data_IF_000758909814
#
_entry.id   IF_000758909814
#
_cell.length_a   1.000
_cell.length_b   1.000
_cell.length_c   1.000
_cell.angle_alpha   90.00
_cell.angle_beta   90.00
_cell.angle_gamma   90.00
#
_symmetry.space_group_name_H-M   'P 1'
#
loop_
_entity.id
_entity.type
_entity.pdbx_description
1 polymer ?
#
# COMPACT_ATOMS: atom_id res chain seq x y z
N UNK A 1 0.94 -11.33 -4.59
CA UNK A 1 0.24 -10.11 -3.98
C UNK A 1 -0.45 -9.69 -4.79
N UNK A 2 -1.76 -9.16 -4.67
CA UNK A 2 -2.71 -8.71 -5.44
C UNK A 2 -2.83 -7.34 -5.34
N UNK A 3 -2.88 -6.59 -6.43
CA UNK A 3 -3.16 -4.63 -6.07
C UNK A 3 -4.18 -4.67 -6.82
N UNK A 4 -4.95 -3.97 -6.04
CA UNK A 4 -6.23 -3.67 -5.88
C UNK A 4 -6.63 -2.07 -6.05
N UNK A 5 -7.22 -1.05 -6.35
CA UNK A 5 -7.11 0.63 -6.21
C UNK A 5 -8.19 0.34 -5.38
N UNK A 6 -8.84 -0.11 -5.23
CA UNK A 6 -10.79 0.06 -4.08
C UNK A 6 -10.13 -0.68 -2.98
N UNK A 7 -10.74 -0.44 -1.82
CA UNK A 7 -10.78 -0.95 -0.91
C UNK A 7 -11.79 -1.89 -0.88
N UNK A 8 -13.27 -1.66 -1.16
CA UNK A 8 -14.50 -2.27 -1.77
C UNK A 8 -14.10 -3.59 -2.25
N UNK A 9 -13.52 -3.49 -3.38
CA UNK A 9 -12.75 -4.81 -4.21
C UNK A 9 -12.41 -5.30 -3.92
N UNK A 10 -11.08 -4.84 -2.61
CA UNK A 10 -10.33 -5.70 -2.37
C UNK A 10 -11.38 -7.01 -1.18
N UNK A 11 -11.89 -6.49 -0.42
CA UNK A 11 -12.59 -7.35 0.18
C UNK A 11 -13.66 -8.09 -0.71
N UNK A 12 -14.43 -7.39 -1.69
CA UNK A 12 -14.99 -8.84 -1.98
C UNK A 12 -14.50 -9.43 -3.02
N UNK A 13 -13.43 -9.48 -3.59
CA UNK A 13 -12.39 -10.10 -4.05
C UNK A 13 -11.87 -11.70 -3.33
N UNK A 14 -11.29 -11.22 -2.34
CA UNK A 14 -11.08 -11.97 -1.01
C UNK A 14 -12.45 -12.87 -0.74
N UNK A 15 -13.23 -12.53 -0.40
CA UNK A 15 -14.53 -13.26 0.07
C UNK A 15 -14.92 -14.44 -1.05
N UNK A 16 -14.52 -14.33 -2.22
CA UNK A 16 -14.61 -14.69 -3.33
C UNK A 16 -13.96 -15.89 -3.39
N UNK A 17 -12.93 -16.38 -2.74
CA UNK A 17 -11.91 -17.42 -2.50
C UNK A 17 -12.32 -18.33 -1.80
N UNK A 18 -13.11 -19.29 -2.01
CA UNK A 18 -14.11 -20.13 -0.95
C UNK A 18 -12.91 -21.59 -0.53
N UNK A 19 -12.12 -21.61 -1.61
CA UNK A 19 -10.95 -22.93 -1.08
C UNK A 19 -9.88 -22.69 -0.32
N UNK A 20 -9.70 -23.72 0.43
CA UNK A 20 -8.57 -22.94 0.96
C UNK A 20 -7.15 -23.47 0.58
N UNK A 21 -6.38 -22.59 0.66
CA UNK A 21 -4.96 -22.53 0.31
C UNK A 21 -4.11 -23.24 1.36
N UNK A 22 -4.34 -23.58 2.42
CA UNK A 22 -3.56 -23.47 3.60
C UNK A 22 -3.95 -25.36 3.97
N UNK A 23 -2.64 -26.37 4.51
CA UNK A 23 -2.85 -27.17 4.71
C UNK A 23 -3.73 -27.17 6.45
N UNK A 24 -4.09 -28.24 6.69
CA UNK A 24 -4.90 -28.45 8.08
C UNK A 24 -3.45 -27.91 9.42
N UNK A 25 -2.19 -27.94 9.16
CA UNK A 25 -1.02 -27.96 9.95
C UNK A 25 -0.86 -26.15 9.92
N UNK A 26 -1.29 -25.54 8.49
CA UNK A 26 -1.13 -24.02 8.75
C UNK A 26 -2.26 -23.77 8.70
N UNK A 27 -3.92 -24.22 9.05
CA UNK A 27 -5.01 -23.44 9.54
C UNK A 27 -4.91 -23.63 11.32
N UNK A 28 -4.38 -24.96 11.81
CA UNK A 28 -4.13 -25.01 12.91
C UNK A 28 -3.25 -23.60 13.75
N UNK A 29 -2.28 -23.45 12.93
CA UNK A 29 -0.89 -22.74 13.23
C UNK A 29 -1.62 -21.10 13.05
N UNK A 30 -2.48 -20.81 11.94
CA UNK A 30 -2.74 -19.49 11.73
C UNK A 30 -4.07 -19.01 12.56
N UNK A 31 -4.80 -20.07 13.12
CA UNK A 31 -6.08 -19.54 14.36
C UNK A 31 -5.04 -19.37 15.70
N UNK A 32 -3.89 -20.32 15.99
CA UNK A 32 -3.04 -20.22 17.22
C UNK A 32 -2.57 -19.02 17.15
N UNK A 33 -2.26 -18.56 15.99
CA UNK A 33 -1.34 -17.03 16.23
C UNK A 33 -2.45 -15.90 16.06
N UNK A 34 -3.31 -16.01 15.17
CA UNK A 34 -4.62 -14.74 15.44
C UNK A 34 -4.98 -14.62 16.96
N UNK A 35 -5.47 -15.54 17.37
CA UNK A 35 -6.56 -15.68 18.62
C UNK A 35 -4.78 -14.98 19.89
N UNK A 36 -3.39 -15.02 19.71
CA UNK A 36 -2.69 -15.03 20.58
C UNK A 36 -2.42 -13.45 20.18
N UNK A 37 -2.46 -13.10 18.63
CA UNK A 37 -2.12 -11.98 19.16
C UNK A 37 -3.71 -11.01 19.29
N UNK A 38 -4.41 -11.53 19.10
CA UNK A 38 -5.98 -10.88 19.30
C UNK A 38 -6.56 -10.54 20.32
N UNK A 39 -6.41 -11.96 21.17
CA UNK A 39 -6.37 -11.62 22.94
C UNK A 39 -6.52 -10.49 23.63
N UNK A 40 -5.31 -9.56 23.55
CA UNK A 40 -5.44 -8.59 24.16
C UNK A 40 -6.37 -7.29 24.28
N UNK A 41 -6.78 -7.68 22.95
CA UNK A 41 -7.89 -6.46 22.39
C UNK A 41 -9.33 -6.95 21.84
N UNK A 42 -9.84 -7.79 22.49
CA UNK A 42 -10.77 -8.57 21.76
C UNK A 42 -11.61 -7.54 22.54
N UNK A 43 -11.72 -7.26 23.95
CA UNK A 43 -12.50 -6.28 24.68
C UNK A 43 -12.72 -5.24 23.58
N UNK A 44 -11.69 -4.44 23.05
CA UNK A 44 -11.65 -3.32 22.80
C UNK A 44 -12.59 -2.98 21.17
N UNK A 45 -12.45 -4.31 20.68
CA UNK A 45 -12.68 -4.69 19.04
C UNK A 45 -14.05 -5.62 18.85
N UNK A 46 -14.72 -6.02 20.13
CA UNK A 46 -15.69 -7.44 20.40
C UNK A 46 -16.57 -7.03 19.15
N UNK A 47 -17.02 -5.83 19.18
CA UNK A 47 -18.34 -5.48 17.93
C UNK A 47 -17.92 -4.98 16.51
N UNK A 48 -16.87 -5.29 15.87
CA UNK A 48 -16.54 -5.18 14.43
C UNK A 48 -16.09 -6.16 14.08
N UNK A 49 -17.22 -6.25 12.80
CA UNK A 49 -17.18 -7.23 12.20
C UNK A 49 -15.65 -7.99 11.30
N UNK A 50 -15.03 -7.04 11.26
CA UNK A 50 -13.79 -7.12 11.18
C UNK A 50 -12.71 -8.04 10.86
N UNK A 51 -13.17 -8.59 12.20
CA UNK A 51 -12.37 -9.64 12.58
C UNK A 51 -12.85 -10.62 12.79
N UNK A 52 -14.38 -10.82 12.66
CA UNK A 52 -14.84 -12.00 12.15
C UNK A 52 -14.72 -12.64 10.66
N UNK A 53 -15.09 -11.63 9.56
CA UNK A 53 -14.77 -11.18 7.83
C UNK A 53 -12.83 -11.93 7.93
N UNK A 54 -11.93 -10.65 8.71
CA UNK A 54 -10.57 -11.79 8.58
C UNK A 54 -10.30 -12.71 9.19
N UNK A 55 -10.78 -13.68 10.13
CA UNK A 55 -10.48 -15.05 10.65
C UNK A 55 -10.98 -16.01 10.06
N UNK A 56 -12.09 -15.78 8.85
CA UNK A 56 -12.59 -16.31 7.91
C UNK A 56 -11.65 -16.48 6.67
N UNK A 57 -11.50 -15.13 6.08
CA UNK A 57 -10.39 -15.06 4.88
C UNK A 57 -8.56 -16.33 5.68
N UNK A 58 -8.49 -15.73 6.85
CA UNK A 58 -7.36 -16.18 6.92
C UNK A 58 -7.22 -17.64 7.25
N UNK A 59 -8.15 -18.20 7.32
CA UNK A 59 -8.94 -19.79 6.91
C UNK A 59 -8.09 -20.61 5.91
N UNK A 60 -8.32 -19.50 5.19
CA UNK A 60 -8.33 -19.94 3.22
C UNK A 60 -7.27 -19.42 3.05
N UNK A 61 -5.94 -19.41 4.13
CA UNK A 61 -4.59 -18.33 3.73
C UNK A 61 -5.20 -17.46 3.07
N UNK A 62 -6.07 -16.50 2.77
CA UNK A 62 -5.97 -15.36 2.09
C UNK A 62 -6.23 -13.77 3.20
N UNK A 63 -5.98 -12.86 2.97
CA UNK A 63 -6.49 -11.77 3.63
C UNK A 63 -5.74 -10.43 2.97
N UNK A 64 -6.73 -9.13 3.25
CA UNK A 64 -7.13 -8.02 2.80
C UNK A 64 -6.12 -7.54 3.60
N UNK A 65 -5.62 -6.25 2.84
CA UNK A 65 -4.77 -4.95 3.55
C UNK A 65 -4.60 -3.51 2.88
N UNK A 66 -5.47 -2.79 3.90
CA UNK A 66 -5.88 -1.86 3.11
C UNK A 66 -5.92 -0.64 4.50
N UNK A 67 -5.80 0.84 4.34
CA UNK A 67 -5.79 1.55 4.79
C UNK A 67 -7.24 2.02 5.92
N UNK A 68 -8.16 1.75 5.58
CA UNK A 68 -9.55 1.53 6.29
C UNK A 68 -9.50 -0.08 7.09
N UNK A 69 -8.46 -0.66 7.24
CA UNK A 69 -8.60 -1.49 8.58
C UNK A 69 -8.13 -1.01 9.55
N UNK A 70 -8.46 -2.12 10.80
CA UNK A 70 -8.15 -1.46 12.10
C UNK A 70 -6.85 -1.83 11.54
N UNK A 71 -5.86 -1.02 12.77
CA UNK A 71 -4.53 -1.12 12.86
C UNK A 71 -3.90 -2.54 12.92
N UNK A 72 -4.24 -2.81 14.82
CA UNK A 72 -4.07 -4.57 15.06
C UNK A 72 -4.03 -5.71 13.91
N UNK A 73 -5.52 -5.52 13.17
CA UNK A 73 -5.15 -6.60 12.19
C UNK A 73 -4.30 -6.23 10.85
N UNK A 74 -4.04 -5.32 10.81
CA UNK A 74 -2.50 -5.32 9.69
C UNK A 74 -1.61 -5.41 10.51
N UNK A 75 -0.87 -5.05 11.31
CA UNK A 75 0.23 -6.14 12.11
C UNK A 75 -0.05 -7.42 12.40
N UNK A 76 -1.41 -8.18 12.75
CA UNK A 76 -1.54 -9.57 12.13
C UNK A 76 -1.14 -10.06 10.77
N UNK A 77 -1.68 -9.36 10.26
CA UNK A 77 -1.51 -9.63 8.45
C UNK A 77 -0.40 -9.76 8.51
N UNK A 78 0.29 -9.11 8.77
CA UNK A 78 1.78 -8.48 8.14
C UNK A 78 3.11 -9.95 9.21
N UNK A 79 2.30 -10.23 10.57
CA UNK A 79 2.91 -11.21 11.06
C UNK A 79 3.00 -12.74 10.22
N UNK A 80 1.63 -12.83 10.20
CA UNK A 80 1.05 -14.11 9.64
C UNK A 80 1.81 -14.06 7.57
N UNK A 81 1.95 -13.02 7.25
CA UNK A 81 2.62 -13.37 5.71
C UNK A 81 3.83 -13.11 5.90
N UNK A 82 4.79 -13.22 6.97
CA UNK A 82 6.14 -13.13 6.68
C UNK A 82 6.25 -14.78 7.47
N UNK A 83 5.14 -15.34 8.37
CA UNK A 83 5.11 -16.61 8.33
C UNK A 83 5.04 -17.90 7.40
N UNK A 84 4.64 -17.09 5.98
CA UNK A 84 4.19 -17.53 4.79
C UNK A 84 3.10 -18.41 5.06
N UNK A 85 1.79 -17.75 6.07
CA UNK A 85 0.72 -18.39 6.34
C UNK A 85 -0.19 -17.93 5.56
N UNK A 86 0.01 -16.41 4.49
CA UNK A 86 -0.64 -16.27 3.95
C UNK A 86 -0.53 -16.53 2.48
N UNK A 87 -1.06 -17.03 1.76
CA UNK A 87 -0.69 -17.24 0.31
C UNK A 87 -1.12 -16.14 -0.77
N UNK A 88 -2.48 -15.25 -0.51
CA UNK A 88 -2.76 -14.62 -1.72
C UNK A 88 -3.23 -13.33 -0.92
N UNK A 89 -2.64 -12.19 -1.06
CA UNK A 89 -2.62 -10.94 -0.18
C UNK A 89 -3.35 -10.24 -0.86
N UNK A 90 -4.95 -9.49 -0.71
CA UNK A 90 -5.17 -8.55 -1.41
C UNK A 90 -4.85 -6.97 -1.02
N UNK A 91 -4.38 -6.56 -1.76
CA UNK A 91 -3.30 -4.76 -1.37
C UNK A 91 -4.22 -3.64 -1.58
N UNK A 92 -4.21 -2.46 -1.33
CA UNK A 92 -3.88 -1.37 -2.09
C UNK A 92 -2.81 -0.93 -2.07
N UNK A 93 -2.13 0.37 -2.64
CA UNK A 93 -1.07 0.79 -2.73
C UNK A 93 -0.18 0.58 -1.37
N UNK A 94 -1.32 1.61 -0.45
CA UNK A 94 -0.47 1.61 1.09
C UNK A 94 0.23 0.79 1.56
N UNK A 95 0.03 -0.96 1.35
CA UNK A 95 1.04 -1.74 1.70
C UNK A 95 2.23 -1.95 0.62
N UNK A 96 2.42 -0.74 -0.48
CA UNK A 96 3.92 -1.31 -0.54
C UNK A 96 4.60 -0.10 -0.38
N UNK A 97 3.83 0.93 0.09
CA UNK A 97 4.87 2.45 1.11
C UNK A 97 5.27 1.62 2.14
N UNK A 98 4.55 1.14 3.47
CA UNK A 98 4.67 0.90 4.63
C UNK A 98 4.89 -0.50 5.20
N UNK A 99 5.55 -1.30 4.24
CA UNK A 99 5.60 -2.57 4.80
C UNK A 99 6.87 -3.11 3.53
N UNK A 100 7.79 -3.69 4.13
CA UNK A 100 8.87 -4.20 3.93
C UNK A 100 8.29 -6.00 3.77
N UNK A 101 7.73 -6.40 3.02
CA UNK A 101 7.19 -7.98 2.69
C UNK A 101 6.90 -8.14 1.13
N UNK A 102 8.44 -8.36 0.39
CA UNK A 102 8.66 -8.95 -0.51
C UNK A 102 7.61 -10.40 -0.98
N UNK A 103 7.12 -10.63 -2.23
CA UNK A 103 6.57 -11.31 -2.60
C UNK A 103 7.57 -12.15 -3.64
N UNK A 104 7.02 -13.60 -4.29
CA UNK A 104 7.22 -13.90 -5.34
C UNK A 104 6.58 -13.62 -6.72
N UNK A 105 5.37 -13.52 -6.57
CA UNK A 105 4.47 -12.80 -7.38
C UNK A 105 3.30 -11.99 -7.47
N UNK A 106 3.68 -10.46 -8.11
CA UNK A 106 2.54 -9.49 -7.95
C UNK A 106 1.73 -9.10 -9.21
N UNK A 107 0.35 -9.40 -8.71
CA UNK A 107 -0.64 -9.10 -9.72
C UNK A 107 -1.20 -7.84 -9.94
N UNK A 108 -1.25 -7.54 -10.32
CA UNK A 108 -2.39 -6.30 -10.64
C UNK A 108 -3.57 -6.75 -11.92
N UNK A 109 -4.75 -5.99 -10.89
CA UNK A 109 -5.66 -6.11 -11.76
C UNK A 109 -6.46 -4.81 -12.54
N UNK A 110 -5.71 -3.82 -12.12
CA UNK A 110 -6.00 -2.66 -12.73
C UNK A 110 -4.44 -1.67 -12.59
N UNK A 111 -4.31 -0.92 -13.91
CA UNK A 111 -3.65 0.22 -13.93
C UNK A 111 -3.80 1.74 -13.73
N UNK A 112 -4.63 1.51 -13.44
CA UNK A 112 -5.47 3.05 -13.24
C UNK A 112 -5.84 2.89 -11.90
N UNK A 113 -5.85 4.46 -11.46
CA UNK A 113 -6.30 4.75 -9.92
C UNK A 113 -6.85 6.41 -10.00
N UNK A 114 -8.28 6.37 -8.81
CA UNK A 114 -8.30 7.81 -9.08
C UNK A 114 -7.32 8.48 -8.64
N UNK A 115 -7.02 10.01 -9.16
CA UNK A 115 -6.24 10.88 -8.36
C UNK A 115 -7.70 12.51 -7.98
N UNK A 116 -7.24 12.35 -6.68
CA UNK A 116 -8.24 13.42 -6.15
C UNK A 116 -7.80 15.07 -6.55
N UNK A 117 -6.26 15.38 -7.07
CA UNK A 117 -5.88 16.52 -7.56
C UNK A 117 -6.40 17.04 -8.71
N UNK A 118 -6.24 16.10 -9.23
CA UNK A 118 -7.21 16.15 -10.62
C UNK A 118 -8.64 15.89 -11.24
N UNK A 119 -9.23 14.82 -10.14
CA UNK A 119 -10.55 14.78 -9.85
C UNK A 119 -10.50 14.31 -10.65
N UNK A 120 -9.76 13.03 -11.29
CA UNK A 120 -10.38 11.54 -12.47
C UNK A 120 -9.13 10.94 -12.44
N UNK A 121 -9.91 9.43 -13.06
CA UNK A 121 -9.07 8.38 -13.05
C UNK A 121 -7.83 8.61 -13.98
N UNK A 122 -6.84 8.16 -14.15
CA UNK A 122 -5.39 8.17 -14.48
C UNK A 122 -4.47 6.56 -14.41
N UNK A 123 -3.75 6.86 -15.65
CA UNK A 123 -2.93 5.48 -15.15
C UNK A 123 -1.83 5.41 -13.92
N UNK A 124 -1.55 4.58 -13.63
CA UNK A 124 0.11 4.28 -12.28
C UNK A 124 1.32 5.62 -13.23
N UNK A 125 1.49 6.32 -12.28
CA UNK A 125 2.49 6.74 -12.34
C UNK A 125 3.93 5.49 -12.48
N UNK A 126 5.23 6.02 -12.80
CA UNK A 126 6.34 4.70 -12.96
C UNK A 126 6.86 4.44 -11.77
N UNK A 127 7.12 5.90 -10.98
CA UNK A 127 7.04 6.04 -9.07
C UNK A 127 6.17 4.39 -8.97
N UNK A 128 4.57 4.89 -8.45
CA UNK A 128 3.46 3.96 -8.23
C UNK A 128 3.74 2.68 -8.39
N UNK A 129 4.07 2.37 -10.00
CA UNK A 129 3.78 1.11 -10.19
C UNK A 129 4.97 0.17 -10.25
N UNK A 130 6.65 1.11 -9.72
CA UNK A 130 7.77 0.54 -9.73
C UNK A 130 7.80 0.37 -7.96
N UNK A 131 7.38 0.44 -7.30
CA UNK A 131 6.77 0.35 -5.86
C UNK A 131 6.13 -0.49 -5.44
N UNK A 132 4.94 -0.75 -6.66
CA UNK A 132 4.17 -2.16 -6.26
C UNK A 132 5.11 -3.28 -6.85
N UNK A 133 5.30 -3.12 -8.00
CA UNK A 133 6.13 -4.15 -9.02
C UNK A 133 7.25 -4.90 -8.28
N UNK A 134 7.69 -3.51 -7.54
CA UNK A 134 9.21 -4.11 -6.64
C UNK A 134 8.81 -4.85 -5.49
N UNK A 135 8.09 -5.09 -5.35
CA UNK A 135 7.56 -5.94 -4.13
C UNK A 135 7.79 -7.79 -4.86
N UNK A 136 7.88 -7.82 -5.62
CA UNK A 136 8.08 -9.16 -6.73
C UNK A 136 9.71 -9.86 -6.35
N UNK A 137 9.81 -10.33 -5.90
CA UNK A 137 10.98 -11.23 -5.84
C UNK A 137 12.29 -11.21 -3.93
N UNK A 138 11.78 -12.23 -3.83
CA UNK A 138 11.97 -12.39 -2.19
C UNK A 138 13.81 -12.09 -2.49
N UNK A 139 14.53 -11.71 -2.07
CA UNK A 139 16.34 -11.42 -2.07
C UNK A 139 16.98 -12.49 -1.48
N UNK A 140 17.35 -13.25 -1.91
CA UNK A 140 18.31 -14.53 -1.52
C UNK A 140 17.43 -15.75 -0.95
N UNK A 141 15.94 -15.58 -1.48
CA UNK A 141 15.33 -16.50 -1.71
C UNK A 141 14.67 -16.97 -3.17
N UNK A 142 14.72 -15.98 -4.02
CA UNK A 142 13.92 -16.08 -5.33
C UNK A 142 15.17 -15.75 -6.20
N UNK A 143 15.35 -16.07 -7.53
CA UNK A 143 16.29 -16.07 -8.71
C UNK A 143 15.51 -15.14 -9.23
N UNK A 144 14.21 -14.89 -9.11
CA UNK A 144 13.32 -13.65 -10.05
C UNK A 144 12.55 -13.44 -9.58
N UNK A 145 11.84 -12.24 -9.80
CA UNK A 145 10.60 -11.88 -8.91
C UNK A 145 9.34 -11.64 -10.30
N UNK A 146 7.90 -12.59 -10.49
CA UNK A 146 6.89 -11.84 -11.29
C UNK A 146 6.16 -11.06 -10.99
N UNK A 147 5.73 -10.53 -12.40
CA UNK A 147 4.87 -9.54 -12.09
C UNK A 147 4.17 -9.63 -13.09
N UNK A 148 2.20 -9.83 -12.75
CA UNK A 148 1.51 -10.48 -13.75
C UNK A 148 0.44 -9.37 -14.22
N UNK A 149 -0.12 -8.73 -15.11
CA UNK A 149 -1.14 -7.95 -15.58
C UNK A 149 -2.40 -8.56 -15.80
N UNK A 150 -3.68 -8.65 -14.77
CA UNK A 150 -5.05 -9.70 -15.57
C UNK A 150 -5.70 -8.06 -15.71
N UNK A 151 -6.10 -7.89 -16.70
CA UNK A 151 -6.93 -6.92 -17.41
C UNK A 151 -8.64 -7.28 -16.94
N UNK A 152 -8.95 -6.24 -16.22
CA UNK A 152 -10.92 -6.63 -16.36
C UNK A 152 -11.46 -4.70 -16.85
N UNK A 153 -10.62 -4.38 -17.18
CA UNK A 153 -10.97 -2.89 -18.19
C UNK A 153 -9.63 -3.04 -19.70
N UNK A 154 -10.37 -2.10 -20.88
CA UNK A 154 -10.01 -2.34 -22.28
C UNK A 154 -8.08 -1.78 -21.97
N UNK A 155 -7.28 -2.45 -22.43
CA UNK A 155 -5.89 -2.35 -22.31
C UNK A 155 -5.67 -0.52 -22.72
N UNK A 156 -5.30 0.36 -21.96
CA UNK A 156 -4.50 1.39 -22.55
C UNK A 156 -3.81 1.03 -23.98
N UNK A 157 -3.15 2.16 -24.73
CA UNK A 157 -1.99 1.81 -25.52
C UNK A 157 -1.09 1.46 -25.25
N UNK A 158 -0.54 0.43 -26.33
CA UNK A 158 0.68 -0.08 -25.65
C UNK A 158 2.17 1.12 -25.28
N UNK A 159 2.01 2.30 -25.45
CA UNK A 159 3.08 3.75 -25.55
C UNK A 159 2.92 4.20 -23.93
N UNK A 160 1.48 3.67 -23.31
CA UNK A 160 1.49 4.29 -22.01
C UNK A 160 1.81 3.51 -21.12
N UNK A 161 1.12 2.16 -21.22
CA UNK A 161 1.70 0.75 -20.60
C UNK A 161 3.31 0.90 -20.55
N UNK A 162 4.12 1.03 -21.68
CA UNK A 162 5.46 1.15 -21.20
C UNK A 162 6.10 2.43 -21.20
N UNK A 163 5.51 3.39 -21.16
CA UNK A 163 5.68 4.41 -20.22
C UNK A 163 5.67 4.26 -18.64
N UNK A 164 3.81 3.92 -18.46
CA UNK A 164 4.36 3.68 -16.67
C UNK A 164 5.35 2.73 -16.54
N UNK A 165 5.81 1.75 -17.05
CA UNK A 165 6.79 0.85 -16.65
C UNK A 165 8.32 0.99 -16.56
N UNK A 166 8.19 1.72 -17.78
CA UNK A 166 10.10 2.22 -18.19
C UNK A 166 10.14 3.83 -18.01
N UNK A 167 9.03 4.32 -17.57
CA UNK A 167 8.89 6.06 -17.94
C UNK A 167 10.03 6.40 -16.83
N UNK A 168 10.82 7.95 -16.67
CA UNK A 168 10.99 8.15 -15.69
C UNK A 168 10.70 8.65 -14.38
N UNK A 169 11.22 8.32 -13.30
CA UNK A 169 10.09 8.82 -12.14
C UNK A 169 10.57 10.01 -12.08
N UNK A 170 9.62 10.29 -11.26
CA UNK A 170 9.43 12.43 -11.28
C UNK A 170 10.45 12.70 -10.04
N UNK A 171 10.88 13.76 -10.44
CA UNK A 171 12.04 14.52 -9.34
C UNK A 171 10.84 14.69 -8.10
N UNK A 172 11.75 14.62 -6.95
CA UNK A 172 11.05 14.55 -5.51
C UNK A 172 10.65 16.34 -5.65
N UNK A 173 9.73 17.12 -6.23
CA UNK A 173 9.65 18.42 -6.02
C UNK A 173 8.63 18.71 -4.54
N UNK A 174 9.10 20.08 -3.85
CA UNK A 174 8.52 20.33 -2.79
C UNK A 174 6.78 21.31 -3.27
N UNK A 175 6.02 20.28 -2.43
CA UNK A 175 4.84 20.87 -2.49
C UNK A 175 4.58 21.77 -1.18
N UNK A 176 5.39 22.70 -0.73
CA UNK A 176 5.06 23.47 0.32
C UNK A 176 4.66 24.87 -0.02
N UNK A 177 3.52 25.09 0.59
CA UNK A 177 2.55 25.88 0.48
C UNK A 177 2.46 27.06 1.37
N UNK A 178 2.83 28.39 1.71
CA UNK A 178 2.24 29.17 2.53
C UNK A 178 1.04 29.33 2.84
N UNK A 179 0.48 28.61 4.13
CA UNK A 179 -1.15 28.56 4.34
C UNK A 179 -1.39 29.48 5.64
N UNK A 180 -2.68 30.15 5.69
CA UNK A 180 -2.52 30.95 7.11
C UNK A 180 -2.58 30.50 8.24
N UNK A 181 -2.90 28.84 7.92
CA UNK A 181 -2.30 28.20 9.42
C UNK A 181 -1.32 27.72 9.56
N UNK A 182 -0.12 27.83 8.86
CA UNK A 182 1.27 27.57 8.71
C UNK A 182 1.38 28.41 9.22
N UNK A 183 1.25 29.73 8.94
CA UNK A 183 2.27 31.24 9.47
C UNK A 183 1.81 31.53 11.06
N UNK A 184 0.04 31.27 10.87
CA UNK A 184 -0.54 31.27 12.51
C UNK A 184 0.78 30.46 13.69
N UNK A 185 0.97 29.13 13.61
CA UNK A 185 1.79 28.01 13.66
C UNK A 185 2.86 28.62 13.82
N UNK A 186 3.76 29.30 13.11
CA UNK A 186 4.99 29.40 13.32
C UNK A 186 5.22 30.86 14.10
N UNK A 187 4.17 31.69 13.98
CA UNK A 187 3.82 33.09 15.02
C UNK A 187 3.80 31.99 16.29
N UNK A 188 2.96 31.49 16.81
CA UNK A 188 2.49 31.11 18.11
C UNK A 188 3.88 30.15 18.40
N UNK A 189 4.96 29.57 17.36
CA UNK A 189 5.81 28.76 18.04
C UNK A 189 7.09 29.41 18.74
N UNK A 190 7.43 31.23 19.07
CA UNK A 190 8.29 32.05 19.51
C UNK A 190 9.47 31.40 19.39
N UNK A 191 10.03 30.35 18.34
CA UNK A 191 11.31 29.85 18.16
C UNK A 191 11.84 29.41 16.89
N UNK A 192 10.52 29.78 16.24
CA UNK A 192 11.56 30.04 14.65
C UNK A 192 10.96 31.46 14.34
N UNK A 193 12.17 32.11 13.27
CA UNK A 193 11.33 33.32 12.24
C UNK A 193 10.85 32.84 11.32
N UNK A 194 9.83 33.22 10.81
CA UNK A 194 8.98 32.49 9.12
C UNK A 194 9.97 32.73 8.32
N UNK A 195 11.06 33.62 7.93
CA UNK A 195 11.93 33.92 7.14
C UNK A 195 12.80 32.58 6.95
N UNK A 196 13.54 32.37 8.20
CA UNK A 196 14.31 31.27 8.40
C UNK A 196 14.35 29.91 8.36
N UNK A 197 12.58 29.90 8.15
CA UNK A 197 12.14 28.48 8.33
C UNK A 197 12.04 28.17 6.41
N UNK A 198 11.55 29.38 5.80
CA UNK A 198 11.25 29.14 4.01
C UNK A 198 12.66 28.91 3.92
N UNK A 199 13.50 29.30 4.20
CA UNK A 199 15.13 29.10 3.61
C UNK A 199 15.51 27.88 3.53
N UNK A 200 15.17 27.15 4.90
CA UNK A 200 15.77 25.69 5.58
C UNK A 200 14.77 24.99 4.40
N UNK A 201 13.64 25.28 3.37
CA UNK A 201 12.34 24.41 2.54
C UNK A 201 13.46 23.91 1.61
N UNK A 202 12.86 22.90 1.06
CA UNK A 202 13.34 21.92 -0.30
C UNK A 202 13.21 23.46 -1.36
N UNK A 203 11.47 23.59 -1.22
CA UNK A 203 11.18 25.02 -2.26
C UNK A 203 11.66 25.93 -2.16
N UNK A 204 12.41 27.03 -1.46
CA UNK A 204 13.83 27.39 -1.32
C UNK A 204 14.86 27.51 -2.80
N UNK A 205 15.46 26.08 -1.97
CA UNK A 205 16.46 25.31 -2.95
C UNK A 205 15.95 25.49 -4.26
N UNK A 206 14.82 24.47 -4.47
CA UNK A 206 14.07 24.79 -5.75
C UNK A 206 14.27 25.70 -6.48
N UNK A 207 13.54 26.72 -5.90
CA UNK A 207 14.15 28.41 -6.52
C UNK A 207 15.13 28.82 -7.29
N UNK A 208 16.06 28.93 -6.12
CA UNK A 208 17.38 29.15 -6.50
C UNK A 208 18.43 28.25 -7.71
N UNK A 209 17.79 27.31 -7.52
CA UNK A 209 18.39 26.17 -8.66
C UNK A 209 17.92 26.94 -9.84
N UNK A 210 16.42 27.34 -10.00
CA UNK A 210 15.78 27.73 -10.87
C UNK A 210 16.31 29.28 -11.73
N UNK A 211 16.89 29.84 -10.40
CA UNK A 211 16.99 31.52 -11.28
C UNK A 211 18.82 31.31 -11.34
N UNK A 212 19.36 30.52 -11.09
CA UNK A 212 20.83 30.39 -11.53
C UNK A 212 20.86 29.34 -13.41
N UNK A 213 20.21 29.01 -13.32
CA UNK A 213 19.94 28.71 -14.89
C UNK A 213 19.57 29.48 -15.79
#
# INVERSE_FOLDING_TARGET
IRFIFSRKKCQMYAQMIQTSLLDKDEISRVNSLFDKYIHPYKEKYSDTSQFEDMRKLLHNGVAVHHSGMVPILKEVIEILFNYGLIKLLFATETFAVGVNMPTKTVIFTDYTKFDGHINNIRILRPDEYRQMSGRAGRRGLDTSGTVIYLPFTPPFSRNEVYNMMTGKVASVQSKFQISYQFVLRVILSNDLNLLDFIDLTLYQKENIDQTQK
#
